data_IF_128921259523
#
_entry.id   IF_128921259523
#
_cell.length_a   1.000
_cell.length_b   1.000
_cell.length_c   1.000
_cell.angle_alpha   90.00
_cell.angle_beta   90.00
_cell.angle_gamma   90.00
#
_symmetry.space_group_name_H-M   'P 1'
#
loop_
_entity.id
_entity.type
_entity.pdbx_description
1 polymer ?
#
# COMPACT_ATOMS: atom_id res chain seq x y z
N UNK A 1 -16.60 -2.29 -17.04
CA UNK A 1 -18.22 -1.94 -17.00
C UNK A 1 -18.76 -0.85 -17.51
N UNK A 2 -19.33 -1.08 -18.36
CA UNK A 2 -20.15 -0.06 -19.02
C UNK A 2 -21.53 0.30 -18.61
N UNK A 3 -21.44 1.35 -17.98
CA UNK A 3 -22.98 1.98 -17.01
C UNK A 3 -24.31 2.09 -18.03
N UNK A 4 -24.52 1.45 -18.61
CA UNK A 4 -25.71 2.01 -19.98
C UNK A 4 -26.66 2.53 -18.78
N UNK A 5 -27.46 1.75 -17.75
CA UNK A 5 -28.76 2.22 -17.18
C UNK A 5 -28.60 3.61 -16.54
N UNK A 6 -27.23 4.11 -16.27
CA UNK A 6 -26.97 5.69 -16.09
C UNK A 6 -26.90 6.40 -16.91
N UNK A 7 -26.30 5.95 -18.42
CA UNK A 7 -26.58 6.60 -19.40
C UNK A 7 -27.64 6.59 -20.33
N UNK A 8 -28.83 5.92 -19.77
CA UNK A 8 -30.38 5.67 -20.31
C UNK A 8 -30.89 6.85 -19.57
N UNK A 9 -30.64 6.63 -18.66
CA UNK A 9 -31.31 7.46 -17.28
C UNK A 9 -30.76 9.20 -17.43
N UNK A 10 -29.46 10.15 -17.78
CA UNK A 10 -29.68 10.97 -18.50
C UNK A 10 -29.31 11.59 -19.59
N UNK A 11 -29.86 10.64 -20.46
CA UNK A 11 -29.99 10.92 -21.87
C UNK A 11 -28.25 10.70 -22.83
N UNK A 12 -27.37 10.51 -22.49
CA UNK A 12 -26.33 10.58 -22.40
C UNK A 12 -25.79 9.86 -24.19
N UNK A 13 -25.37 10.59 -24.83
CA UNK A 13 -24.55 10.40 -26.47
C UNK A 13 -24.08 9.07 -26.41
N UNK A 14 -22.61 9.40 -25.15
CA UNK A 14 -21.48 8.62 -25.12
C UNK A 14 -21.62 7.48 -23.95
N UNK A 15 -20.81 6.33 -24.35
CA UNK A 15 -20.73 5.49 -23.32
C UNK A 15 -20.16 5.64 -22.08
N UNK A 16 -20.37 5.64 -20.69
CA UNK A 16 -19.56 5.84 -19.47
C UNK A 16 -18.77 4.21 -19.26
N UNK A 17 -17.71 4.41 -19.22
CA UNK A 17 -17.39 3.39 -19.00
C UNK A 17 -16.39 3.27 -17.55
N UNK A 18 -16.59 2.50 -16.19
CA UNK A 18 -16.05 2.06 -15.54
C UNK A 18 -15.00 0.94 -15.31
N UNK A 19 -13.94 0.77 -14.50
CA UNK A 19 -12.61 0.10 -14.64
C UNK A 19 -12.94 -0.54 -12.81
N UNK A 20 -13.49 -1.30 -12.77
CA UNK A 20 -13.49 -2.37 -11.04
C UNK A 20 -12.18 -2.45 -10.64
N UNK A 21 -11.74 -1.71 -9.55
CA UNK A 21 -10.65 -1.61 -9.09
C UNK A 21 -10.44 -3.00 -8.30
N UNK A 22 -11.90 -3.13 -7.44
CA UNK A 22 -12.01 -4.22 -7.01
C UNK A 22 -11.77 -5.80 -7.01
N UNK A 23 -11.66 -6.24 -8.61
CA UNK A 23 -11.19 -7.17 -9.20
C UNK A 23 -9.99 -7.27 -9.84
N UNK A 24 -8.95 -6.23 -9.02
CA UNK A 24 -7.84 -5.92 -8.72
C UNK A 24 -7.01 -7.62 -7.89
N UNK A 25 -6.02 -7.83 -7.85
CA UNK A 25 -5.94 -9.52 -7.07
C UNK A 25 -5.45 -9.24 -5.42
N UNK A 26 -5.36 -8.07 -4.70
CA UNK A 26 -5.77 -7.37 -3.83
C UNK A 26 -6.67 -6.86 -3.55
N UNK A 27 -7.72 -6.64 -4.48
CA UNK A 27 -9.28 -6.20 -4.05
C UNK A 27 -9.00 -4.34 -4.15
N UNK A 28 -8.15 -3.69 -4.33
CA UNK A 28 -8.42 -2.34 -4.58
C UNK A 28 -7.41 -1.91 -5.65
N UNK A 29 -7.23 -0.45 -6.08
CA UNK A 29 -6.10 0.39 -6.94
C UNK A 29 -5.03 0.13 -6.20
N UNK A 30 -4.96 -0.12 -5.33
CA UNK A 30 -3.76 0.13 -4.54
C UNK A 30 -2.54 -1.01 -4.78
N UNK A 31 -2.85 -2.12 -5.31
CA UNK A 31 -2.39 -3.32 -5.72
C UNK A 31 -1.16 -2.57 -7.14
N UNK A 32 -1.57 -1.48 -7.98
CA UNK A 32 -0.74 -1.12 -8.69
C UNK A 32 -0.18 -0.25 -8.32
N UNK A 33 -0.08 0.76 -7.25
CA UNK A 33 0.47 2.00 -6.39
C UNK A 33 1.82 0.93 -5.44
N UNK A 34 1.11 -0.07 -5.04
CA UNK A 34 2.45 -0.57 -4.75
C UNK A 34 3.02 -1.39 -5.49
N UNK A 35 2.58 -2.12 -6.56
CA UNK A 35 4.23 -2.25 -7.76
C UNK A 35 4.49 -1.23 -8.20
N UNK A 36 4.28 -0.01 -8.34
CA UNK A 36 4.63 0.96 -9.17
C UNK A 36 5.68 1.92 -8.10
N UNK A 37 5.37 1.86 -6.90
CA UNK A 37 6.20 2.36 -5.70
C UNK A 37 7.09 1.42 -5.71
N UNK A 38 7.52 0.43 -5.21
CA UNK A 38 8.56 -1.04 -5.47
C UNK A 38 9.32 -0.48 -6.76
N UNK A 39 8.85 -0.62 -7.73
CA UNK A 39 9.28 -0.65 -9.20
C UNK A 39 10.45 0.40 -9.80
N UNK A 40 9.63 1.82 -8.84
CA UNK A 40 10.44 3.13 -8.99
C UNK A 40 11.87 3.32 -8.29
N UNK A 41 11.55 2.53 -6.69
CA UNK A 41 12.35 2.35 -5.52
C UNK A 41 13.18 1.51 -6.22
N UNK A 42 13.35 0.37 -6.92
CA UNK A 42 14.39 -0.38 -7.94
C UNK A 42 15.01 0.28 -8.69
N UNK A 43 14.40 0.49 -9.48
CA UNK A 43 15.05 1.54 -11.20
C UNK A 43 15.83 2.22 -10.51
N UNK A 44 15.32 3.33 -9.29
CA UNK A 44 16.51 4.07 -8.77
C UNK A 44 17.51 3.50 -8.05
N UNK A 45 17.55 2.70 -7.82
CA UNK A 45 18.71 1.73 -7.00
C UNK A 45 18.33 2.33 -5.56
N UNK A 46 17.65 2.46 -5.34
CA UNK A 46 17.15 3.21 -3.55
C UNK A 46 16.80 1.98 -2.80
N UNK A 47 15.96 0.89 -3.24
CA UNK A 47 15.62 -0.42 -2.85
C UNK A 47 16.62 -1.24 -3.21
N UNK A 48 17.53 -2.16 -3.18
CA UNK A 48 18.48 -3.24 -3.00
C UNK A 48 17.35 -4.80 -2.79
N UNK A 49 17.62 -5.72 -3.26
CA UNK A 49 17.36 -7.07 -3.20
C UNK A 49 17.68 -7.53 -2.06
N UNK A 50 16.11 -8.28 -1.46
CA UNK A 50 16.32 -8.31 -0.10
C UNK A 50 16.07 -6.98 1.34
N UNK A 51 16.02 -6.26 0.40
CA UNK A 51 16.05 -5.36 1.67
C UNK A 51 14.74 -5.16 2.48
N UNK A 52 14.44 -4.29 3.41
CA UNK A 52 13.48 -4.11 4.54
C UNK A 52 12.71 -3.23 3.69
N UNK A 53 10.96 -3.24 3.37
CA UNK A 53 10.60 -1.91 3.03
C UNK A 53 9.61 -1.51 4.39
N UNK A 54 9.67 -0.55 4.98
CA UNK A 54 8.59 -0.37 5.33
C UNK A 54 7.78 1.17 5.12
N UNK A 55 6.36 1.14 5.66
CA UNK A 55 5.26 1.90 5.45
C UNK A 55 4.62 2.10 6.45
N UNK A 56 4.10 3.24 6.78
CA UNK A 56 2.96 3.49 7.87
C UNK A 56 1.81 3.77 7.42
N UNK A 57 1.17 2.71 7.47
CA UNK A 57 -0.03 2.56 6.69
C UNK A 57 -0.92 1.31 7.17
N UNK A 58 -2.21 1.37 7.11
CA UNK A 58 -3.38 0.24 7.99
C UNK A 58 -4.07 0.21 6.39
N UNK A 59 -4.29 0.56 5.99
CA UNK A 59 -5.19 0.36 4.68
C UNK A 59 -4.82 -0.72 3.26
N UNK A 60 -5.03 -0.26 2.05
CA UNK A 60 -5.09 -1.19 1.06
C UNK A 60 -4.02 -0.73 0.49
N UNK A 61 -3.09 0.11 1.02
CA UNK A 61 -1.90 0.37 0.31
C UNK A 61 -0.77 -0.69 0.99
N UNK A 62 -1.00 -0.66 2.10
CA UNK A 62 -0.56 -1.71 2.84
C UNK A 62 -1.00 -3.47 2.30
N UNK A 63 -1.83 -3.45 1.73
CA UNK A 63 -2.57 -4.40 1.65
C UNK A 63 -1.59 -4.87 0.13
N UNK A 64 -1.46 -3.86 -0.69
CA UNK A 64 -0.90 -3.91 -2.13
C UNK A 64 0.41 -4.15 -2.16
N UNK A 65 1.29 -3.62 -1.05
CA UNK A 65 2.91 -3.56 -0.68
C UNK A 65 2.45 -4.92 -0.22
N UNK A 66 2.22 -5.64 0.73
CA UNK A 66 2.56 -6.63 0.93
C UNK A 66 2.58 -7.96 0.21
N UNK A 67 1.43 -8.27 -0.51
CA UNK A 67 1.18 -8.70 -2.05
C UNK A 67 2.17 -9.09 -2.84
N UNK A 68 2.99 -7.45 -3.21
CA UNK A 68 4.11 -7.64 -4.20
C UNK A 68 5.35 -7.55 -3.78
N UNK A 69 5.59 -6.88 -1.99
CA UNK A 69 7.12 -7.09 -1.21
C UNK A 69 7.15 -8.83 -1.32
N UNK A 70 5.91 -9.52 -0.65
CA UNK A 70 6.13 -11.01 -0.63
C UNK A 70 6.76 -11.55 -2.00
N UNK A 71 6.11 -11.35 -3.27
CA UNK A 71 6.35 -11.95 -4.63
C UNK A 71 7.72 -11.82 -5.01
N UNK A 72 7.96 -10.37 -5.13
CA UNK A 72 9.05 -9.58 -5.14
C UNK A 72 10.60 -10.28 -4.25
N UNK A 73 10.18 -10.97 -2.37
CA UNK A 73 11.15 -11.38 -1.99
C UNK A 73 11.67 -10.72 -1.01
N UNK A 74 10.67 -9.18 -1.07
CA UNK A 74 10.98 -8.08 0.13
C UNK A 74 10.54 -8.28 1.41
N UNK A 75 11.07 -8.12 2.75
CA UNK A 75 10.46 -8.02 3.65
C UNK A 75 9.94 -6.39 4.38
N UNK A 76 8.73 -6.92 4.42
CA UNK A 76 7.98 -5.94 4.79
C UNK A 76 7.46 -5.41 6.35
N UNK A 77 7.60 -4.56 6.75
CA UNK A 77 7.10 -3.85 8.06
C UNK A 77 6.32 -2.76 7.89
N UNK A 78 5.12 -3.33 8.49
CA UNK A 78 4.17 -1.98 8.49
C UNK A 78 3.73 -1.69 10.02
N UNK A 79 3.46 0.07 9.91
CA UNK A 79 3.54 0.26 11.24
C UNK A 79 2.10 1.21 11.41
N UNK A 80 1.14 0.93 12.29
CA UNK A 80 -0.54 1.15 12.31
C UNK A 80 -0.50 1.16 14.11
N UNK A 81 -1.87 1.88 14.25
CA UNK A 81 -1.81 2.21 15.33
C UNK A 81 -2.89 1.58 16.04
N UNK A 82 -2.63 0.63 17.07
CA UNK A 82 -2.97 -0.49 17.79
C UNK A 82 -5.22 -0.51 17.81
N UNK A 83 -5.62 0.88 17.22
CA UNK A 83 -6.70 0.48 17.57
C UNK A 83 -6.65 -0.04 16.16
N UNK A 84 -6.45 -0.09 14.88
CA UNK A 84 -6.45 -0.92 13.93
C UNK A 84 -7.40 -2.37 13.85
N UNK A 85 -8.19 -2.86 13.31
CA UNK A 85 -8.93 -4.17 13.74
C UNK A 85 -7.88 -5.47 13.64
N UNK A 86 -8.60 -6.11 14.37
CA UNK A 86 -7.86 -7.64 14.00
C UNK A 86 -7.61 -8.67 13.06
N UNK A 87 -8.84 -8.18 12.49
CA UNK A 87 -8.87 -8.68 10.90
C UNK A 87 -8.23 -8.01 9.85
N UNK A 88 -7.58 -6.81 9.89
CA UNK A 88 -6.61 -5.88 9.30
C UNK A 88 -5.45 -6.54 9.30
N UNK A 89 -5.16 -6.34 10.51
CA UNK A 89 -3.41 -7.34 11.26
C UNK A 89 -3.55 -8.84 10.83
N UNK A 90 -4.48 -9.44 11.07
CA UNK A 90 -4.51 -11.22 10.54
C UNK A 90 -4.02 -11.05 8.87
N UNK A 91 -5.11 -9.93 8.54
CA UNK A 91 -5.16 -10.19 6.74
C UNK A 91 -3.65 -9.78 6.09
N UNK A 92 -3.42 -8.89 6.55
CA UNK A 92 -1.53 -8.38 6.52
C UNK A 92 -0.82 -9.21 6.80
N UNK A 93 -0.45 -9.80 7.91
CA UNK A 93 0.05 -10.98 8.78
C UNK A 93 0.29 -12.64 7.36
N UNK A 94 -1.08 -12.40 7.17
CA UNK A 94 -1.18 -14.02 6.25
C UNK A 94 -0.73 -13.38 4.85
N UNK A 95 -0.44 -12.08 4.66
CA UNK A 95 0.10 -11.92 2.87
C UNK A 95 1.94 -11.50 3.50
N UNK A 96 1.73 -12.10 4.36
CA UNK A 96 3.75 -12.19 4.97
C UNK A 96 4.00 -10.85 5.24
N UNK A 97 3.15 -9.86 5.88
CA UNK A 97 3.93 -8.51 6.25
C UNK A 97 4.04 -8.86 7.65
N UNK A 98 5.04 -7.97 8.38
CA UNK A 98 5.55 -7.99 9.86
C UNK A 98 4.66 -6.10 10.05
N UNK A 99 3.84 -6.62 11.27
CA UNK A 99 3.05 -5.47 11.90
C UNK A 99 3.96 -4.88 13.13
N UNK A 100 4.12 -3.74 13.13
CA UNK A 100 4.44 -2.98 14.52
C UNK A 100 3.46 -2.22 14.59
N UNK A 101 2.96 -2.28 15.69
CA UNK A 101 1.61 -1.76 16.39
C UNK A 101 2.16 -0.58 16.86
N UNK A 102 1.62 0.34 17.30
CA UNK A 102 1.72 1.80 17.76
C UNK A 102 0.51 2.23 18.64
N UNK A 103 1.34 3.12 19.83
CA UNK A 103 -0.13 3.71 20.88
C UNK A 103 -0.89 4.68 19.92
N UNK A 104 -2.22 3.75 19.98
CA UNK A 104 -3.68 4.43 19.16
C UNK A 104 -3.70 5.76 19.66
N UNK A 105 -3.00 6.27 20.80
CA UNK A 105 -3.99 7.83 21.15
C UNK A 105 -2.88 8.86 20.13
N UNK A 106 -1.64 8.46 19.79
CA UNK A 106 -1.27 8.94 18.95
C UNK A 106 -1.14 8.55 17.69
N UNK A 107 -2.47 8.12 16.91
CA UNK A 107 -2.85 7.60 15.73
C UNK A 107 -1.51 7.54 14.58
N UNK A 108 -1.87 7.93 13.57
CA UNK A 108 -1.21 7.81 12.13
C UNK A 108 0.59 8.67 12.35
N UNK A 109 0.69 9.58 13.29
CA UNK A 109 1.19 10.76 13.32
C UNK A 109 2.74 9.49 13.84
N UNK A 110 2.23 9.28 14.86
CA UNK A 110 2.70 7.75 15.71
C UNK A 110 3.42 6.63 14.85
N UNK A 111 2.98 6.38 14.14
CA UNK A 111 2.93 5.27 13.17
C UNK A 111 3.95 6.21 12.22
N UNK A 112 4.00 6.85 12.15
CA UNK A 112 5.32 7.57 11.07
C UNK A 112 6.17 7.97 11.55
N UNK A 113 6.13 8.44 12.84
CA UNK A 113 7.63 8.71 13.36
C UNK A 113 8.26 7.16 13.41
N UNK A 114 7.42 5.87 14.14
CA UNK A 114 8.10 4.42 14.15
C UNK A 114 8.36 4.00 13.19
N UNK A 115 8.15 4.58 11.91
CA UNK A 115 7.97 4.12 10.17
C UNK A 115 9.72 4.51 10.34
N UNK A 116 9.97 5.76 10.78
CA UNK A 116 11.22 6.61 10.51
C UNK A 116 12.20 6.43 11.69
N UNK A 117 11.69 5.65 13.04
CA UNK A 117 12.49 4.91 14.07
C UNK A 117 13.36 3.80 13.19
N UNK A 118 12.75 2.67 12.44
CA UNK A 118 12.78 1.63 12.50
C UNK A 118 13.58 1.95 10.98
N UNK A 119 13.69 3.03 10.42
CA UNK A 119 14.33 3.24 9.06
C UNK A 119 15.72 3.27 9.26
N UNK A 120 15.77 4.49 10.57
CA UNK A 120 17.56 5.07 10.90
C UNK A 120 18.14 3.82 11.92
N UNK A 121 17.26 2.41 12.47
CA UNK A 121 17.93 1.34 13.09
C UNK A 121 17.69 0.35 12.21
N UNK A 122 17.37 -0.20 10.67
CA UNK A 122 17.45 -1.07 10.09
C UNK A 122 18.48 -0.86 9.02
N UNK A 123 19.34 -0.95 8.76
CA UNK A 123 20.64 -0.77 7.45
C UNK A 123 19.80 -1.18 6.41
N UNK A 124 19.66 -0.37 5.70
CA UNK A 124 19.55 -0.31 4.24
C UNK A 124 17.61 -0.27 3.71
N UNK A 125 17.00 -0.37 4.91
CA UNK A 125 15.75 0.04 4.76
C UNK A 125 15.10 1.48 4.55
N UNK A 126 14.09 1.26 3.95
CA UNK A 126 13.05 2.18 2.89
C UNK A 126 12.09 2.33 3.08
N UNK A 127 11.71 3.86 3.38
CA UNK A 127 10.21 4.45 3.40
C UNK A 127 9.63 4.56 2.16
N UNK A 128 8.24 4.17 1.42
CA UNK A 128 8.13 4.41 0.28
C UNK A 128 7.62 5.42 -0.26
N UNK A 129 6.71 6.32 1.42
CA UNK A 129 5.86 7.24 1.51
C UNK A 129 5.13 7.58 0.50
N UNK A 130 3.39 6.18 0.66
CA UNK A 130 2.84 6.68 -0.45
C UNK A 130 2.16 8.55 -0.60
N UNK A 131 2.32 8.70 -0.05
CA UNK A 131 1.68 10.33 -0.23
C UNK A 131 2.33 11.25 -0.79
N UNK A 132 3.66 10.96 -0.59
CA UNK A 132 4.87 11.90 -1.13
C UNK A 132 5.64 11.20 -2.56
N UNK A 133 5.21 10.12 -2.45
CA UNK A 133 6.04 9.49 -3.65
C UNK A 133 4.98 9.40 -4.84
N UNK A 134 6.04 10.46 -6.22
CA UNK A 134 4.95 10.59 -7.44
C UNK A 134 5.15 9.29 -8.33
N UNK A 135 5.30 8.24 -7.97
CA UNK A 135 4.93 6.72 -8.69
C UNK A 135 3.32 6.58 -8.39
N UNK A 136 2.84 6.72 -7.14
CA UNK A 136 1.54 6.50 -6.45
C UNK A 136 0.69 7.48 -7.44
N UNK A 137 0.91 8.66 -7.98
CA UNK A 137 -0.32 9.02 -9.24
C UNK A 137 -0.08 8.92 -10.54
N UNK A 138 1.89 8.27 -10.83
CA UNK A 138 1.82 7.60 -12.11
C UNK A 138 0.90 5.88 -12.27
N UNK A 139 0.65 5.32 -11.53
CA UNK A 139 0.44 4.29 -11.06
C UNK A 139 -1.26 3.80 -11.97
#
# INVERSE_FOLDING_TARGET
MKLAGYSRKYGLQQDIVAKLESFNPAGSVKDRVGLAMIEDAEARGVLKPGATIIEPTSGNTGVGLAMVATIKGYHLMLTMPETMSIERRNLLKALGAEIVLTDGMAGMAGSIAKAKELRDRIPGAVILQQFENPSNAKA
#
